data_IF_343098532303
#
_entry.id   IF_343098532303
#
_cell.length_a   1.000
_cell.length_b   1.000
_cell.length_c   1.000
_cell.angle_alpha   90.00
_cell.angle_beta   90.00
_cell.angle_gamma   90.00
#
_symmetry.space_group_name_H-M   'P 1'
#
loop_
_entity.id
_entity.type
_entity.pdbx_description
1 polymer ?
#
# COMPACT_ATOMS: atom_id res chain seq x y z
N UNK A 1 14.85 -9.67 -13.66
CA UNK A 1 15.03 -9.32 -12.41
C UNK A 1 15.81 -7.60 -12.37
N UNK A 2 17.06 -7.73 -13.41
CA UNK A 2 17.52 -6.35 -13.87
C UNK A 2 16.49 -4.98 -13.68
N UNK A 3 15.59 -5.51 -14.65
CA UNK A 3 14.58 -4.33 -14.63
C UNK A 3 13.93 -3.80 -13.50
N UNK A 4 13.24 -4.86 -12.69
CA UNK A 4 12.39 -4.41 -11.41
C UNK A 4 13.90 -3.86 -9.99
N UNK A 5 15.11 -4.29 -10.15
CA UNK A 5 16.33 -3.21 -9.75
C UNK A 5 16.37 -2.24 -10.00
N UNK A 6 16.35 -1.96 -11.18
CA UNK A 6 16.68 -0.66 -11.63
C UNK A 6 15.51 0.62 -11.18
N UNK A 7 13.98 -0.32 -11.57
CA UNK A 7 12.64 0.53 -11.21
C UNK A 7 12.49 1.10 -9.43
N UNK A 8 12.97 0.16 -9.00
CA UNK A 8 12.24 0.11 -7.41
C UNK A 8 12.77 1.32 -7.08
N UNK A 9 14.58 1.84 -7.17
CA UNK A 9 14.75 2.73 -6.56
C UNK A 9 14.49 4.15 -7.39
N UNK A 10 13.92 4.37 -8.43
CA UNK A 10 13.18 5.37 -9.07
C UNK A 10 11.87 5.48 -8.73
N UNK A 11 10.98 4.39 -8.34
CA UNK A 11 9.55 4.40 -7.75
C UNK A 11 9.59 4.84 -6.29
N UNK A 12 10.70 4.18 -5.63
CA UNK A 12 10.82 5.14 -3.99
C UNK A 12 11.17 6.22 -4.36
N UNK A 13 11.93 6.98 -4.78
CA UNK A 13 12.60 8.19 -5.34
C UNK A 13 11.16 9.35 -5.51
N UNK A 14 10.35 8.98 -6.35
CA UNK A 14 9.33 9.10 -6.95
C UNK A 14 8.54 9.68 -5.78
N UNK A 15 7.92 8.40 -4.94
CA UNK A 15 7.09 8.13 -3.78
C UNK A 15 7.85 9.20 -2.85
N UNK A 16 9.01 9.23 -2.42
CA UNK A 16 9.49 10.15 -1.36
C UNK A 16 9.38 12.08 -1.74
N UNK A 17 9.57 11.95 -2.91
CA UNK A 17 9.34 13.39 -3.65
C UNK A 17 7.52 14.07 -3.60
N UNK A 18 6.43 12.91 -3.84
CA UNK A 18 5.54 13.03 -3.55
C UNK A 18 5.10 13.52 -2.88
N UNK A 19 5.67 12.67 -1.48
CA UNK A 19 5.10 13.25 0.11
C UNK A 19 5.84 14.45 0.59
N UNK A 20 7.46 14.70 0.22
CA UNK A 20 7.68 15.91 0.15
C UNK A 20 7.26 17.36 -0.34
N UNK A 21 6.56 17.05 -1.33
CA UNK A 21 5.98 18.34 -1.90
C UNK A 21 4.20 18.13 -0.98
N UNK A 22 3.88 17.51 -0.06
CA UNK A 22 2.58 17.66 0.44
C UNK A 22 2.79 18.71 1.29
N UNK A 23 3.85 19.29 2.08
CA UNK A 23 3.70 20.53 2.64
C UNK A 23 3.56 22.04 1.90
N UNK A 24 3.83 21.90 0.94
CA UNK A 24 3.92 22.89 -0.29
C UNK A 24 2.71 23.09 -1.25
N UNK A 25 2.42 21.68 -1.49
CA UNK A 25 1.08 21.81 -2.29
C UNK A 25 -0.03 22.30 -1.51
N UNK A 26 0.05 21.69 -0.50
CA UNK A 26 -1.27 20.99 -0.08
C UNK A 26 -2.22 19.88 -0.10
N UNK A 27 -3.08 19.27 0.04
CA UNK A 27 -4.18 18.01 -0.25
C UNK A 27 -5.02 18.18 -1.10
N UNK A 28 -5.19 19.56 -1.36
CA UNK A 28 -6.53 19.97 -2.09
C UNK A 28 -5.91 18.97 -4.05
N UNK A 29 -5.33 19.73 -4.45
CA UNK A 29 -5.23 18.74 -5.76
C UNK A 29 -5.38 17.24 -5.91
N UNK A 30 -5.36 16.53 -4.64
CA UNK A 30 -5.02 15.36 -4.68
C UNK A 30 -6.86 15.26 -4.64
N UNK A 31 -7.61 15.76 -3.97
CA UNK A 31 -8.91 15.39 -3.47
C UNK A 31 -10.17 15.82 -5.05
N UNK A 32 -9.72 16.75 -5.40
CA UNK A 32 -9.92 17.00 -7.16
C UNK A 32 -10.13 15.59 -7.81
N UNK A 33 -8.72 15.01 -7.64
CA UNK A 33 -8.96 13.54 -8.82
C UNK A 33 -9.43 12.76 -8.44
N UNK A 34 -10.17 12.14 -8.98
CA UNK A 34 -11.34 11.35 -9.62
C UNK A 34 -11.10 9.92 -9.08
N UNK A 35 -9.75 9.80 -8.69
CA UNK A 35 -8.96 8.63 -8.96
C UNK A 35 -7.75 8.78 -7.74
N UNK A 36 -7.80 9.63 -6.91
CA UNK A 36 -6.74 9.66 -6.22
C UNK A 36 -6.54 8.48 -5.38
N UNK A 37 -7.73 7.77 -4.26
CA UNK A 37 -7.77 6.01 -3.84
C UNK A 37 -6.72 5.64 -4.30
N UNK A 38 -7.17 5.20 -5.78
CA UNK A 38 -6.88 4.30 -6.63
C UNK A 38 -5.47 4.63 -7.09
N UNK A 39 -5.15 5.59 -7.06
CA UNK A 39 -3.54 6.12 -7.71
C UNK A 39 -2.72 5.83 -6.47
N UNK A 40 -3.61 5.79 -5.32
CA UNK A 40 -2.29 5.82 -3.94
C UNK A 40 -2.57 4.67 -3.94
N UNK A 41 -3.36 3.43 -3.82
CA UNK A 41 -3.33 2.09 -3.41
C UNK A 41 -2.39 1.51 -5.13
N UNK A 42 -2.91 1.98 -5.98
CA UNK A 42 -1.47 1.53 -6.91
C UNK A 42 -0.03 1.64 -6.39
N UNK A 43 0.68 2.91 -6.11
CA UNK A 43 1.53 3.23 -5.52
C UNK A 43 2.03 2.25 -4.58
N UNK A 44 1.51 2.14 -3.89
CA UNK A 44 1.99 1.23 -2.77
C UNK A 44 2.18 -0.36 -3.08
N UNK A 45 0.96 -0.70 -3.76
CA UNK A 45 1.00 -2.33 -4.41
C UNK A 45 2.35 -2.03 -5.31
N UNK A 46 2.87 -0.90 -6.20
CA UNK A 46 3.59 -1.28 -7.10
C UNK A 46 5.27 -1.60 -6.24
N UNK A 47 5.67 -0.61 -5.44
CA UNK A 47 6.77 -0.53 -4.41
C UNK A 47 6.64 -2.18 -3.42
N UNK A 48 5.84 -2.52 -3.25
CA UNK A 48 5.59 -3.75 -2.31
C UNK A 48 5.82 -5.00 -3.23
N UNK A 49 5.47 -4.68 -4.52
CA UNK A 49 5.57 -5.93 -5.75
C UNK A 49 7.14 -6.28 -6.06
N UNK A 50 7.63 -4.64 -6.16
CA UNK A 50 8.72 -4.42 -6.78
C UNK A 50 9.81 -4.72 -6.02
N UNK A 51 9.80 -4.41 -4.52
CA UNK A 51 10.38 -5.02 -3.20
C UNK A 51 10.49 -6.36 -3.36
N UNK A 52 9.50 -7.11 -3.36
CA UNK A 52 9.37 -8.65 -3.45
C UNK A 52 9.84 -9.15 -4.45
N UNK A 53 9.60 -8.40 -5.99
CA UNK A 53 10.45 -8.86 -6.97
C UNK A 53 12.51 -8.41 -6.89
N UNK A 54 12.54 -7.48 -6.33
CA UNK A 54 13.75 -7.42 -5.87
C UNK A 54 14.60 -8.46 -4.80
N UNK A 55 13.80 -8.21 -3.82
CA UNK A 55 14.19 -9.31 -2.58
C UNK A 55 14.34 -10.84 -2.66
N UNK A 56 13.57 -11.60 -3.82
CA UNK A 56 13.39 -13.04 -3.90
C UNK A 56 13.43 -13.44 -2.08
N UNK A 57 13.85 -14.65 -2.32
CA UNK A 57 14.43 -15.31 -1.13
C UNK A 57 14.88 -14.55 0.22
N UNK A 58 15.52 -13.33 0.00
CA UNK A 58 16.04 -12.63 0.88
C UNK A 58 17.78 -13.29 1.77
N UNK A 59 18.39 -14.16 0.79
CA UNK A 59 19.69 -14.71 0.80
C UNK A 59 20.72 -14.09 -0.18
N UNK A 60 20.03 -13.18 -1.45
CA UNK A 60 21.00 -12.48 -2.00
C UNK A 60 21.61 -11.65 -1.75
N UNK A 61 23.30 -11.08 -2.28
CA UNK A 61 23.94 -10.05 -1.90
C UNK A 61 22.77 -8.45 -2.73
N UNK A 62 23.11 -7.81 -1.35
CA UNK A 62 22.20 -6.60 -1.70
C UNK A 62 22.70 -5.91 -3.12
N UNK A 63 21.53 -5.69 -4.33
CA UNK A 63 21.47 -5.08 -5.42
C UNK A 63 22.59 -3.67 -5.19
N UNK A 64 22.26 -3.09 -4.43
CA UNK A 64 22.34 -1.58 -4.01
C UNK A 64 23.49 -1.58 -3.42
N UNK A 65 24.37 -0.15 -3.76
CA UNK A 65 24.80 0.75 -2.94
C UNK A 65 24.19 1.31 -2.00
N UNK A 66 24.96 2.11 -0.74
CA UNK A 66 24.63 2.26 0.89
C UNK A 66 23.18 3.44 -0.06
N UNK A 67 23.78 3.95 -0.60
CA UNK A 67 23.09 5.42 -0.51
C UNK A 67 21.65 4.97 -1.23
N UNK A 68 21.37 4.01 -1.97
CA UNK A 68 20.50 3.99 -2.79
C UNK A 68 19.41 3.24 -2.03
N UNK A 69 20.19 2.14 -1.42
CA UNK A 69 19.36 1.09 -0.07
C UNK A 69 18.37 1.97 0.89
N UNK A 70 19.32 3.41 1.06
CA UNK A 70 18.60 4.52 2.01
C UNK A 70 17.59 5.33 1.30
N UNK A 71 17.51 5.33 0.32
CA UNK A 71 16.45 5.60 -0.79
C UNK A 71 15.36 4.89 -1.06
N UNK A 72 15.18 3.54 -1.13
CA UNK A 72 14.33 2.42 -1.24
C UNK A 72 13.76 2.34 0.68
N UNK A 73 14.73 2.20 1.77
CA UNK A 73 14.50 2.28 2.89
C UNK A 73 13.53 3.44 3.50
N UNK A 74 13.52 4.87 2.68
CA UNK A 74 12.98 5.92 2.85
C UNK A 74 11.16 5.40 2.16
N UNK A 75 11.39 5.07 0.79
CA UNK A 75 10.52 5.10 0.07
C UNK A 75 9.35 3.82 1.34
N UNK A 76 10.03 3.17 1.53
CA UNK A 76 9.25 1.98 2.15
C UNK A 76 8.67 2.36 3.70
N UNK A 77 9.71 3.18 3.86
CA UNK A 77 8.70 4.22 5.48
C UNK A 77 7.61 4.88 5.37
N UNK A 78 7.99 5.71 4.08
CA UNK A 78 7.00 6.16 3.64
C UNK A 78 5.32 5.72 3.00
N UNK A 79 5.52 4.49 3.03
CA UNK A 79 3.79 3.71 2.19
C UNK A 79 2.61 3.74 3.04
N UNK A 80 2.83 4.27 4.65
CA UNK A 80 1.93 4.00 5.49
C UNK A 80 1.10 5.77 5.41
N UNK A 81 1.92 6.72 4.51
CA UNK A 81 1.17 8.18 4.40
C UNK A 81 0.18 7.65 3.17
N UNK A 82 0.69 7.14 2.08
CA UNK A 82 -0.08 6.28 0.58
C UNK A 82 -1.38 6.07 1.29
N UNK A 83 -0.86 5.37 2.46
CA UNK A 83 -2.20 4.41 2.98
C UNK A 83 -3.10 4.73 3.13
N UNK A 84 -2.93 5.58 4.64
CA UNK A 84 -3.57 6.70 5.07
C UNK A 84 -4.23 7.84 4.26
N UNK A 85 -3.74 8.00 3.26
CA UNK A 85 -4.33 9.21 2.37
C UNK A 85 -5.19 8.34 0.99
N UNK A 86 -5.17 7.35 0.89
CA UNK A 86 -6.02 6.24 0.36
C UNK A 86 -6.86 6.13 0.86
N UNK A 87 -7.30 5.33 2.15
CA UNK A 87 -8.18 5.30 3.09
C UNK A 87 -8.97 6.78 3.23
N UNK A 88 -8.31 7.85 3.60
CA UNK A 88 -9.23 9.33 3.48
C UNK A 88 -10.07 9.55 2.80
N UNK A 89 -9.65 9.40 1.10
CA UNK A 89 -9.95 9.91 -0.16
C UNK A 89 -10.64 8.95 -0.64
N UNK A 90 -10.68 7.09 -0.01
CA UNK A 90 -12.03 6.55 0.15
C UNK A 90 -12.93 6.93 1.04
N UNK A 91 -13.22 7.46 2.27
CA UNK A 91 -13.80 7.73 3.39
C UNK A 91 -14.86 9.06 2.95
N UNK A 92 -13.77 9.84 2.23
CA UNK A 92 -14.65 11.28 1.57
C UNK A 92 -15.66 10.98 0.42
N UNK A 93 -15.20 9.57 -0.30
CA UNK A 93 -16.01 9.33 -1.37
C UNK A 93 -17.19 8.86 -0.54
N UNK A 94 -17.14 7.69 0.29
CA UNK A 94 -18.19 7.15 1.10
C UNK A 94 -19.57 8.49 1.76
N UNK A 95 -18.87 8.94 2.35
CA UNK A 95 -18.88 9.80 3.00
C UNK A 95 -20.48 10.99 2.30
N UNK A 96 -19.74 11.47 0.96
CA UNK A 96 -20.16 12.29 -0.16
C UNK A 96 -21.47 11.28 -0.73
N UNK A 97 -21.39 10.17 -1.03
CA UNK A 97 -21.91 9.41 -2.19
C UNK A 97 -22.38 8.08 -1.68
N UNK A 98 -22.19 7.85 -0.32
CA UNK A 98 -22.67 6.50 0.40
C UNK A 98 -21.81 5.12 0.02
N UNK A 99 -22.37 4.08 0.16
CA UNK A 99 -21.81 2.96 -0.08
C UNK A 99 -22.03 2.34 -1.12
N UNK A 100 -21.07 1.78 -1.94
CA UNK A 100 -21.76 0.91 -3.24
C UNK A 100 -20.64 -0.42 -2.98
N UNK A 101 -20.55 -1.43 -3.85
CA UNK A 101 -20.56 -2.35 -4.24
C UNK A 101 -18.84 -2.04 -4.07
N UNK A 102 -18.33 -1.42 -5.40
CA UNK A 102 -16.96 -1.05 -5.86
C UNK A 102 -16.29 -0.61 -4.92
N UNK A 103 -16.86 0.47 -3.78
CA UNK A 103 -16.45 1.18 -2.68
C UNK A 103 -16.02 0.20 -0.97
N UNK A 104 -16.66 -1.04 -1.05
CA UNK A 104 -16.53 -1.90 0.09
C UNK A 104 -15.46 -2.85 -0.82
N UNK A 105 -15.09 -3.06 -1.95
CA UNK A 105 -14.24 -4.03 -2.47
C UNK A 105 -12.43 -2.84 -2.38
N UNK A 106 -13.11 -1.47 -2.80
CA UNK A 106 -11.75 -0.45 -3.04
C UNK A 106 -11.51 -0.66 -1.19
N UNK A 107 -12.42 -0.56 -0.02
CA UNK A 107 -11.95 -0.48 1.30
C UNK A 107 -11.22 -1.71 1.75
N UNK A 108 -11.66 -2.94 1.20
CA UNK A 108 -10.84 -4.22 1.57
C UNK A 108 -9.79 -4.44 1.22
N UNK A 109 -9.32 -3.76 -0.13
CA UNK A 109 -8.05 -3.53 -1.03
C UNK A 109 -7.41 -2.80 -0.31
N UNK A 110 -7.73 -1.07 0.17
CA UNK A 110 -6.67 -0.11 0.93
C UNK A 110 -6.76 -1.06 2.03
N UNK A 111 -7.56 -1.13 3.04
CA UNK A 111 -6.80 -1.87 4.42
C UNK A 111 -5.94 -3.28 4.09
N UNK A 112 -6.02 -4.26 3.29
CA UNK A 112 -4.53 -5.12 2.76
C UNK A 112 -3.86 -4.53 2.26
N UNK A 113 -3.34 -3.18 1.79
CA UNK A 113 -2.52 -2.40 1.25
C UNK A 113 -1.93 -1.72 2.38
N UNK A 114 -2.35 -1.34 3.15
CA UNK A 114 -2.16 -0.90 4.09
C UNK A 114 -1.47 -1.66 5.34
N UNK A 115 -2.22 -2.84 5.94
CA UNK A 115 -1.35 -4.29 6.28
C UNK A 115 0.25 -3.72 5.39
N UNK A 116 0.05 -4.51 4.03
CA UNK A 116 2.00 -3.93 3.98
C UNK A 116 2.79 -2.82 4.18
N UNK A 117 1.59 -1.37 4.06
CA UNK A 117 2.15 -0.50 4.18
C UNK A 117 3.66 -0.16 5.61
N UNK A 118 2.33 -0.58 6.11
CA UNK A 118 2.60 -0.45 8.14
C UNK A 118 3.84 -1.58 8.04
N UNK A 119 3.58 -3.23 7.87
CA UNK A 119 4.38 -4.21 8.19
C UNK A 119 5.87 -3.92 7.99
N UNK A 120 6.16 -3.44 6.36
CA UNK A 120 7.07 -2.88 5.80
C UNK A 120 7.44 -1.98 6.47
N UNK A 121 7.01 -0.73 6.69
CA UNK A 121 7.86 0.61 7.32
C UNK A 121 8.51 0.08 8.54
N UNK A 122 7.35 -0.88 9.64
CA UNK A 122 8.00 -1.40 10.52
C UNK A 122 8.94 -2.19 10.44
N UNK A 123 9.19 -3.32 9.59
CA UNK A 123 10.28 -4.35 9.32
C UNK A 123 11.85 -3.38 9.21
N UNK A 124 11.08 -2.01 8.10
CA UNK A 124 13.01 -1.44 7.62
C UNK A 124 12.91 -0.69 9.14
N UNK A 125 12.58 -0.11 10.04
CA UNK A 125 12.61 0.99 10.80
C UNK A 125 12.99 0.17 12.24
N UNK A 126 12.88 -1.19 12.49
CA UNK A 126 13.12 -2.38 13.13
C UNK A 126 14.70 -3.09 12.87
N UNK A 127 14.55 -3.41 12.02
CA UNK A 127 15.60 -4.49 11.32
C UNK A 127 16.92 -3.37 10.47
N UNK A 128 16.66 -1.89 9.82
CA UNK A 128 17.20 -0.96 9.16
C UNK A 128 19.06 -1.20 8.66
N UNK A 129 19.75 -1.93 9.62
CA UNK A 129 21.13 -2.31 8.91
C UNK A 129 21.32 -3.51 9.14
N UNK A 130 20.57 -4.69 9.76
CA UNK A 130 21.11 -5.93 9.97
C UNK A 130 20.40 -6.88 8.99
N UNK A 131 19.60 -6.48 8.19
CA UNK A 131 18.42 -7.60 7.67
C UNK A 131 16.94 -7.32 7.19
N UNK A 132 16.11 -6.37 7.28
CA UNK A 132 14.77 -5.89 7.29
C UNK A 132 14.41 -7.05 6.09
N UNK A 133 15.36 -7.64 5.27
CA UNK A 133 14.57 -8.73 4.29
C UNK A 133 14.11 -9.70 5.23
N UNK A 134 15.06 -10.18 5.92
CA UNK A 134 14.20 -11.64 6.66
C UNK A 134 13.05 -11.34 7.39
N UNK A 135 12.94 -9.99 7.90
CA UNK A 135 11.88 -9.36 8.70
C UNK A 135 10.26 -9.24 7.67
N UNK A 136 10.31 -9.12 6.35
CA UNK A 136 9.34 -8.93 5.46
C UNK A 136 9.01 -10.22 5.11
N UNK A 137 9.59 -11.43 5.34
CA UNK A 137 8.54 -12.60 5.04
C UNK A 137 7.53 -13.21 5.97
N UNK A 138 7.93 -12.96 7.35
CA UNK A 138 6.41 -12.81 8.07
C UNK A 138 5.19 -12.13 7.58
N UNK A 139 5.54 -11.06 7.39
CA UNK A 139 4.63 -10.13 7.36
C UNK A 139 3.92 -10.21 5.77
N UNK A 140 4.85 -10.64 4.40
CA UNK A 140 4.36 -10.97 3.47
C UNK A 140 3.20 -12.57 3.83
N UNK A 141 3.80 -13.57 4.64
CA UNK A 141 3.10 -14.60 5.14
C UNK A 141 2.06 -14.41 5.89
N UNK A 142 1.87 -13.60 6.34
CA UNK A 142 0.65 -12.97 7.41
C UNK A 142 -0.82 -12.69 6.74
N UNK A 143 0.06 -11.50 5.82
CA UNK A 143 -1.50 -10.79 4.60
C UNK A 143 -1.26 -11.52 3.56
N UNK A 144 -0.25 -12.56 3.07
CA UNK A 144 -1.12 -13.46 2.01
C UNK A 144 -2.28 -14.66 3.16
N UNK A 145 -2.06 -14.27 3.99
CA UNK A 145 -3.48 -15.64 4.54
C UNK A 145 -4.33 -14.48 4.71
N UNK A 146 -4.43 -12.92 5.11
CA UNK A 146 -5.26 -12.22 5.32
C UNK A 146 -6.12 -11.78 3.89
N UNK A 147 -5.16 -11.93 2.70
CA UNK A 147 -5.93 -12.03 1.62
C UNK A 147 -6.98 -13.16 1.07
N UNK A 148 -6.40 -13.97 1.08
CA UNK A 148 -7.07 -15.27 1.51
C UNK A 148 -7.97 -15.37 2.17
N UNK A 149 -8.31 -15.13 3.45
CA UNK A 149 -9.13 -14.97 4.22
C UNK A 149 -10.44 -13.77 3.96
N UNK A 150 -10.13 -12.78 3.43
CA UNK A 150 -10.85 -11.79 3.23
C UNK A 150 -11.38 -12.17 1.88
N UNK A 151 -11.03 -12.50 1.12
CA UNK A 151 -11.22 -13.43 -0.07
C UNK A 151 -12.42 -14.47 -0.23
N UNK A 152 -11.97 -14.96 0.88
CA UNK A 152 -13.41 -16.43 1.43
C UNK A 152 -14.20 -15.56 2.35
N UNK A 153 -14.26 -14.75 3.13
CA UNK A 153 -15.53 -13.96 3.82
C UNK A 153 -15.87 -13.16 2.99
N UNK A 154 -15.71 -12.54 1.93
CA UNK A 154 -16.20 -11.97 1.10
C UNK A 154 -16.90 -12.35 -0.38
N UNK A 155 -17.11 -13.13 -0.14
CA UNK A 155 -17.77 -15.02 -1.30
C UNK A 155 -19.17 -15.41 0.15
N UNK A 156 -18.77 -14.78 1.40
CA UNK A 156 -20.01 -15.68 2.37
C UNK A 156 -20.73 -14.45 2.63
N UNK A 157 -22.22 -15.26 3.36
CA UNK A 157 -22.87 -13.94 3.79
C UNK A 157 -22.59 -13.07 4.90
N UNK A 158 -21.51 -13.52 5.49
CA UNK A 158 -20.67 -12.52 6.66
C UNK A 158 -20.63 -11.27 6.77
N UNK A 159 -20.03 -10.70 5.29
CA UNK A 159 -19.40 -9.75 4.48
C UNK A 159 -19.97 -9.90 3.08
N UNK A 160 -21.16 -9.69 2.73
CA UNK A 160 -21.78 -9.63 1.45
C UNK A 160 -21.64 -8.25 0.92
N UNK A 161 -20.55 -7.26 0.42
CA UNK A 161 -21.14 -6.09 -0.59
C UNK A 161 -22.12 -5.90 -1.01
N UNK A 162 -22.89 -6.42 -1.56
CA UNK A 162 -24.03 -6.12 -1.99
C UNK A 162 -24.95 -5.55 -0.78
N UNK A 163 -25.29 -6.63 0.35
CA UNK A 163 -26.27 -6.37 0.97
C UNK A 163 -25.63 -4.88 1.55
N UNK A 164 -24.32 -4.26 1.53
CA UNK A 164 -24.11 -3.41 2.79
C UNK A 164 -24.34 -2.43 1.80
N UNK A 165 -24.02 -2.40 0.32
CA UNK A 165 -24.11 -1.42 -0.41
C UNK A 165 -26.29 -0.84 -0.55
N UNK A 166 -26.94 -1.95 -0.83
CA UNK A 166 -28.26 -1.93 -0.64
C UNK A 166 -28.75 -1.18 0.53
N UNK A 167 -28.69 -1.55 1.80
CA UNK A 167 -28.88 -1.08 2.78
C UNK A 167 -28.33 0.39 3.02
N UNK A 168 -27.62 0.94 2.78
CA UNK A 168 -26.65 2.53 2.42
C UNK A 168 -27.69 3.30 1.47
N UNK A 169 -28.52 2.61 0.81
CA UNK A 169 -29.47 3.19 0.02
C UNK A 169 -31.03 3.25 0.28
N UNK A 170 -31.14 2.54 1.19
CA UNK A 170 -32.61 2.68 2.19
C UNK A 170 -32.97 3.27 2.69
N UNK A 171 -31.06 4.00 3.51
CA UNK A 171 -31.44 5.57 4.12
C UNK A 171 -31.63 6.61 3.72
#
# INVERSE_FOLDING_TARGET
>A
FAIFTGLLPLLAFIAALFVASLPFTGLEPLWEMRSAATTLIAVVALLVAFTNSVLQDGEGERPYPAWLRRLVDAGLVLLPVFALLALYALWLRIDQHGWTTDRVWAVLLALLVAGYAFGYAWAVLRHGREGWLGAIRPVNRALSLAVVAVAVLANTPLLDPHRIAVGSQLQ
#
